data_IF_602420187351
#
_entry.id   IF_602420187351
#
_cell.length_a   1.000
_cell.length_b   1.000
_cell.length_c   1.000
_cell.angle_alpha   90.00
_cell.angle_beta   90.00
_cell.angle_gamma   90.00
#
_symmetry.space_group_name_H-M   'P 1'
#
loop_
_entity.id
_entity.type
_entity.pdbx_description
1 polymer ?
#
# COMPACT_ATOMS: atom_id res chain seq x y z
N UNK A 1 -6.66 20.08 1.32
CA UNK A 1 -7.85 19.05 1.14
C UNK A 1 -8.40 18.39 0.02
N UNK A 2 -8.60 17.39 -0.47
CA UNK A 2 -8.70 16.52 -1.66
C UNK A 2 -10.43 16.30 -1.50
N UNK A 3 -11.14 16.17 -2.41
CA UNK A 3 -12.20 15.84 -2.79
C UNK A 3 -12.44 14.65 -2.94
N UNK A 4 -13.18 13.79 -2.64
CA UNK A 4 -13.46 12.41 -2.71
C UNK A 4 -13.71 11.88 -4.41
N UNK A 5 -13.91 12.41 -5.17
CA UNK A 5 -13.27 12.76 -6.89
C UNK A 5 -12.00 12.56 -6.90
N UNK A 6 -11.29 13.22 -6.10
CA UNK A 6 -9.60 13.49 -6.30
C UNK A 6 -8.80 12.25 -5.57
N UNK A 7 -9.71 11.58 -4.70
CA UNK A 7 -9.07 10.47 -4.18
C UNK A 7 -8.65 9.47 -5.05
N UNK A 8 -6.99 9.01 -4.32
CA UNK A 8 -5.97 7.85 -4.90
C UNK A 8 -6.35 6.42 -4.28
N UNK A 9 -6.41 5.37 -4.51
CA UNK A 9 -6.52 4.21 -4.44
C UNK A 9 -5.09 3.89 -3.33
N UNK A 10 -5.16 3.76 -2.06
CA UNK A 10 -4.25 3.11 -0.65
C UNK A 10 -2.88 2.41 -1.36
N UNK A 11 -3.76 1.33 -1.82
CA UNK A 11 -3.00 0.09 -2.35
C UNK A 11 -2.08 0.90 -3.41
N UNK A 12 -2.44 1.77 -3.84
CA UNK A 12 -1.45 2.44 -4.86
C UNK A 12 -0.05 3.05 -4.16
N UNK A 13 0.02 3.35 -3.30
CA UNK A 13 1.08 3.74 -2.38
C UNK A 13 2.24 2.67 -2.27
N UNK A 14 1.91 1.28 -2.38
CA UNK A 14 2.96 0.72 -2.15
C UNK A 14 3.52 0.07 -3.80
N UNK A 15 2.75 0.44 -4.65
CA UNK A 15 3.09 -0.14 -6.12
C UNK A 15 3.81 1.33 -6.43
N UNK A 16 3.45 2.55 -6.13
CA UNK A 16 4.29 3.92 -6.22
C UNK A 16 5.76 3.73 -5.75
N UNK A 17 5.54 3.51 -4.18
CA UNK A 17 7.13 3.09 -3.90
C UNK A 17 8.05 1.87 -4.35
N UNK A 18 7.09 0.79 -5.19
CA UNK A 18 8.02 -0.13 -5.45
C UNK A 18 9.23 0.83 -6.90
N UNK A 19 7.79 1.30 -8.01
CA UNK A 19 8.29 1.72 -9.04
C UNK A 19 7.42 2.69 -9.68
N UNK A 20 7.50 4.17 -9.61
CA UNK A 20 6.49 5.07 -9.97
C UNK A 20 5.98 4.96 -11.42
N UNK A 21 6.45 4.62 -12.28
CA UNK A 21 6.22 3.83 -13.39
C UNK A 21 5.06 2.67 -13.62
N UNK A 22 5.31 1.81 -12.78
CA UNK A 22 4.62 0.72 -12.57
C UNK A 22 3.51 1.09 -11.76
N UNK A 23 3.36 1.88 -11.06
CA UNK A 23 2.20 2.67 -10.57
C UNK A 23 1.42 3.55 -11.51
N UNK A 24 1.93 4.06 -12.41
CA UNK A 24 1.41 4.91 -13.54
C UNK A 24 0.81 3.88 -14.70
N UNK A 25 1.54 2.38 -15.20
CA UNK A 25 0.89 1.75 -15.96
C UNK A 25 -0.56 1.16 -15.47
N UNK A 26 -0.58 0.67 -14.15
CA UNK A 26 -1.38 0.37 -13.34
C UNK A 26 -2.88 0.91 -13.07
N UNK A 27 -2.71 2.25 -12.66
CA UNK A 27 -3.43 2.65 -12.22
C UNK A 27 -3.76 4.24 -12.95
N UNK A 28 -3.13 4.42 -14.27
CA UNK A 28 -3.57 5.48 -15.24
C UNK A 28 -3.89 4.63 -16.45
N UNK A 29 -3.03 3.39 -16.97
CA UNK A 29 -3.02 2.99 -18.42
C UNK A 29 -3.89 1.46 -17.92
N UNK A 30 -4.20 1.38 -16.87
CA UNK A 30 -5.47 0.11 -16.13
C UNK A 30 -4.47 -1.36 -17.11
N UNK A 31 -3.00 -0.77 -17.03
CA UNK A 31 -2.15 -2.38 -17.67
C UNK A 31 -2.27 -2.99 -16.63
N UNK A 32 -2.72 -4.51 -16.51
CA UNK A 32 -2.20 -5.75 -15.07
C UNK A 32 -1.84 -6.94 -15.83
N UNK A 33 -1.01 -7.40 -15.25
CA UNK A 33 -0.08 -8.84 -15.67
C UNK A 33 0.29 -9.40 -13.77
N UNK A 34 -0.15 -10.65 -14.23
CA UNK A 34 0.04 -11.69 -12.64
C UNK A 34 1.76 -12.40 -12.72
N UNK A 35 2.04 -12.61 -12.23
CA UNK A 35 2.66 -13.08 -11.48
C UNK A 35 2.60 -14.25 -10.65
N UNK A 36 3.51 -15.05 -10.27
CA UNK A 36 3.50 -16.20 -8.89
C UNK A 36 3.43 -15.50 -7.81
N UNK A 37 3.93 -13.90 -7.61
CA UNK A 37 3.58 -13.02 -5.95
C UNK A 37 2.75 -12.42 -5.68
N UNK A 38 2.00 -11.99 -7.09
CA UNK A 38 0.70 -11.46 -7.26
C UNK A 38 -0.10 -12.44 -6.90
N UNK A 39 -0.40 -13.53 -7.61
CA UNK A 39 -1.32 -14.68 -7.44
C UNK A 39 -1.46 -15.30 -6.00
N UNK A 40 0.00 -15.50 -5.38
CA UNK A 40 -0.18 -15.98 -3.79
C UNK A 40 -0.58 -15.02 -3.00
N UNK A 41 -0.37 -13.44 -3.44
CA UNK A 41 -0.96 -12.45 -2.14
C UNK A 41 -2.34 -12.93 -2.45
N UNK A 42 -3.21 -12.22 -3.83
CA UNK A 42 -4.45 -12.56 -3.87
C UNK A 42 -5.25 -13.65 -3.15
N UNK A 43 -4.87 -14.71 -3.50
CA UNK A 43 -5.33 -16.29 -2.39
C UNK A 43 -5.25 -15.76 -0.97
N UNK A 44 -4.70 -15.66 -0.30
CA UNK A 44 -4.15 -14.78 0.79
C UNK A 44 -5.42 -13.77 1.29
N UNK A 45 -5.52 -13.07 0.36
CA UNK A 45 -6.55 -12.02 0.60
C UNK A 45 -7.80 -12.38 0.69
N UNK A 46 -8.92 -13.52 0.09
CA UNK A 46 -9.58 -14.11 0.03
C UNK A 46 -9.68 -14.67 1.06
N UNK A 47 -9.20 -15.26 1.78
CA UNK A 47 -9.29 -15.87 3.05
C UNK A 47 -9.40 -14.69 4.50
N UNK A 48 -8.87 -13.53 4.42
CA UNK A 48 -8.81 -12.37 5.06
C UNK A 48 -10.08 -11.84 5.02
N UNK A 49 -10.77 -12.06 4.04
CA UNK A 49 -11.81 -11.03 3.45
C UNK A 49 -13.48 -11.51 3.89
N UNK A 50 -13.32 -12.54 4.93
CA UNK A 50 -14.40 -13.52 5.29
C UNK A 50 -14.85 -12.01 6.22
N UNK A 51 -16.06 -11.30 6.09
CA UNK A 51 -16.80 -10.65 6.94
C UNK A 51 -17.32 -11.44 8.04
N UNK A 52 -17.68 -12.85 7.88
CA UNK A 52 -17.95 -12.95 9.17
C UNK A 52 -17.10 -13.77 9.84
N UNK A 53 -16.24 -13.61 9.97
CA UNK A 53 -15.04 -14.18 10.35
C UNK A 53 -14.53 -13.49 11.36
N UNK A 54 -15.43 -12.95 12.66
CA UNK A 54 -15.04 -12.55 13.75
C UNK A 54 -14.68 -12.63 14.48
N UNK A 55 -13.19 -13.07 14.45
CA UNK A 55 -12.50 -13.75 15.67
C UNK A 55 -12.24 -12.53 17.22
N UNK A 56 -12.75 -12.73 18.08
CA UNK A 56 -12.78 -12.34 19.55
C UNK A 56 -11.65 -13.44 20.16
N UNK A 57 -10.11 -13.16 19.66
CA UNK A 57 -8.98 -13.57 20.19
C UNK A 57 -8.62 -13.16 21.66
N UNK A 58 -9.03 -13.57 22.46
CA UNK A 58 -8.50 -12.86 23.65
C UNK A 58 -9.09 -11.68 24.06
N UNK A 59 -8.54 -10.58 24.52
CA UNK A 59 -9.19 -9.31 25.06
C UNK A 59 -9.44 -8.19 23.84
N UNK A 60 -8.86 -8.39 22.54
CA UNK A 60 -9.17 -7.84 21.39
C UNK A 60 -10.29 -8.04 20.47
N UNK A 61 -10.18 -7.03 19.73
CA UNK A 61 -11.25 -7.38 18.39
C UNK A 61 -10.75 -6.96 17.29
N UNK A 62 -11.03 -8.14 15.82
CA UNK A 62 -10.26 -7.58 14.90
C UNK A 62 -11.91 -7.40 14.05
N UNK A 63 -11.47 -6.14 13.16
CA UNK A 63 -12.22 -5.80 12.43
C UNK A 63 -11.68 -6.05 11.02
N UNK A 64 -12.44 -6.85 10.25
CA UNK A 64 -11.71 -6.92 8.76
C UNK A 64 -12.32 -6.01 7.78
N UNK A 65 -11.70 -6.23 6.47
CA UNK A 65 -12.10 -5.00 5.30
C UNK A 65 -12.44 -4.10 5.71
N UNK A 66 -12.04 -2.81 6.59
CA UNK A 66 -12.42 -1.87 7.26
C UNK A 66 -11.89 -0.35 6.28
N UNK A 67 -12.80 -0.21 5.62
CA UNK A 67 -12.85 1.56 4.20
C UNK A 67 -12.01 1.99 5.38
N UNK A 68 -11.01 2.96 4.54
CA UNK A 68 -10.58 3.76 5.67
C UNK A 68 -9.79 5.26 4.10
N UNK A 69 -10.19 6.10 4.42
CA UNK A 69 -9.76 7.54 3.71
C UNK A 69 -9.12 8.54 4.30
N UNK A 70 -8.02 9.13 3.94
CA UNK A 70 -7.57 10.64 4.57
C UNK A 70 -7.77 11.61 3.49
N UNK A 71 -8.46 12.89 3.51
CA UNK A 71 -8.64 13.91 2.72
C UNK A 71 -7.59 14.57 2.60
N UNK A 72 -6.59 14.59 3.77
CA UNK A 72 -5.28 15.37 3.66
C UNK A 72 -4.55 14.89 2.70
N UNK A 73 -4.41 13.28 2.80
CA UNK A 73 -3.83 12.76 1.60
C UNK A 73 -3.99 12.51 0.30
N UNK A 74 -5.49 12.64 0.11
CA UNK A 74 -5.98 12.06 -0.69
C UNK A 74 -6.12 11.06 -1.37
N UNK A 75 -5.94 9.94 -0.30
CA UNK A 75 -6.26 8.06 -0.39
C UNK A 75 -7.41 7.72 0.14
N UNK A 76 -7.52 6.97 -0.40
CA UNK A 76 -8.57 6.11 0.08
C UNK A 76 -8.65 4.25 -0.17
N UNK A 77 -8.92 3.21 1.08
CA UNK A 77 -8.64 2.17 0.66
C UNK A 77 -9.43 1.44 1.47
N UNK A 78 -8.94 -0.19 1.35
CA UNK A 78 -9.62 -1.15 2.49
C UNK A 78 -8.37 -1.78 3.01
N UNK A 79 -8.58 -1.29 4.43
CA UNK A 79 -7.52 -2.22 5.65
C UNK A 79 -8.19 -3.43 5.37
N UNK A 80 -7.20 -4.70 5.63
CA UNK A 80 -7.42 -6.58 5.86
C UNK A 80 -8.09 -6.21 6.98
N UNK A 81 -7.41 -5.59 8.33
CA UNK A 81 -7.64 -5.61 9.57
C UNK A 81 -7.38 -4.54 10.32
N UNK A 82 -8.09 -4.23 10.87
CA UNK A 82 -7.71 -3.48 12.36
C UNK A 82 -7.85 -4.32 13.61
N UNK A 83 -7.35 -3.95 14.58
CA UNK A 83 -7.10 -4.81 15.69
C UNK A 83 -7.55 -3.71 16.98
N UNK A 84 -8.84 -3.87 17.45
CA UNK A 84 -8.89 -2.87 18.36
C UNK A 84 -8.73 -3.66 19.52
N UNK A 85 -7.25 -3.30 20.39
CA UNK A 85 -7.13 -3.30 21.73
C UNK A 85 -7.46 -2.62 23.21
N UNK A 86 -7.85 -3.14 24.08
CA UNK A 86 -8.14 -2.66 24.97
C UNK A 86 -7.02 -1.30 25.26
N UNK A 87 -7.81 -0.87 25.75
CA UNK A 87 -6.68 0.22 27.24
C UNK A 87 -7.58 0.77 27.99
N UNK A 88 -6.98 1.27 29.13
CA UNK A 88 -7.14 2.13 30.29
C UNK A 88 -6.64 3.38 30.16
N UNK A 89 -6.44 4.02 29.37
CA UNK A 89 -5.81 5.24 28.51
C UNK A 89 -6.99 5.44 27.81
N UNK A 90 -7.71 6.68 28.08
CA UNK A 90 -8.91 7.55 27.05
C UNK A 90 -7.82 7.77 25.77
N UNK A 91 -6.37 8.50 25.90
CA UNK A 91 -5.73 9.15 24.95
C UNK A 91 -5.51 8.06 23.95
N UNK A 92 -5.54 8.94 22.66
CA UNK A 92 -5.82 8.23 21.42
C UNK A 92 -6.39 6.39 21.23
N UNK A 93 -7.73 6.86 21.44
CA UNK A 93 -8.19 5.29 21.46
C UNK A 93 -9.86 5.89 20.77
N UNK A 94 -10.48 4.73 21.11
CA UNK A 94 -12.07 5.02 20.19
C UNK A 94 -12.67 4.43 20.87
N UNK A 95 -14.26 4.38 20.81
CA UNK A 95 -15.34 3.93 21.12
C UNK A 95 -15.75 3.42 20.35
N UNK A 96 -16.11 2.03 20.51
CA UNK A 96 -16.70 1.12 19.48
C UNK A 96 -18.58 0.92 20.10
N UNK A 97 -19.48 1.31 18.90
CA UNK A 97 -20.85 0.89 19.30
C UNK A 97 -21.45 -0.23 20.27
N UNK A 98 -20.75 -1.19 20.07
CA UNK A 98 -20.98 -2.78 20.43
C UNK A 98 -20.28 -3.07 21.33
N UNK A 99 -19.40 -2.59 21.75
CA UNK A 99 -18.05 -3.18 22.77
C UNK A 99 -18.01 -2.22 23.36
N UNK A 100 -18.21 -2.15 25.20
CA UNK A 100 -17.86 -0.73 25.79
C UNK A 100 -16.42 -0.80 26.32
N UNK A 101 -15.86 0.54 26.57
CA UNK A 101 -14.41 1.02 27.13
C UNK A 101 -14.12 1.61 25.96
N UNK A 102 -12.69 1.29 25.94
CA UNK A 102 -11.73 2.68 24.69
C UNK A 102 -10.82 1.34 24.25
N UNK A 103 -11.03 1.40 23.03
CA UNK A 103 -10.06 0.90 22.07
C UNK A 103 -9.03 1.39 21.41
N UNK A 104 -7.50 1.33 21.55
CA UNK A 104 -6.64 1.36 20.36
C UNK A 104 -6.52 0.85 19.34
N UNK A 105 -6.45 1.20 18.04
CA UNK A 105 -7.17 0.82 16.62
C UNK A 105 -5.62 0.95 16.25
N UNK A 106 -5.13 -0.61 15.59
CA UNK A 106 -4.02 -0.60 14.95
C UNK A 106 -4.56 -1.81 14.01
N UNK A 107 -4.30 -1.10 12.31
CA UNK A 107 -3.86 -1.60 11.44
C UNK A 107 -3.15 -2.36 11.35
N UNK A 108 -3.69 -3.58 10.82
CA UNK A 108 -3.13 -4.60 10.62
C UNK A 108 -3.23 -5.29 9.05
N UNK A 109 -1.69 -5.27 8.38
CA UNK A 109 -1.74 -5.68 6.90
C UNK A 109 -1.36 -7.35 6.74
N UNK A 110 -1.96 -8.14 6.24
CA UNK A 110 -1.81 -9.93 6.14
C UNK A 110 -0.38 -9.81 4.90
N UNK A 111 0.39 -10.57 4.86
CA UNK A 111 1.28 -10.79 4.41
C UNK A 111 1.70 -12.46 3.43
N UNK A 112 1.44 -12.69 2.57
CA UNK A 112 2.33 -13.95 2.33
C UNK A 112 4.10 -14.24 2.63
N UNK A 113 4.38 -14.97 2.54
CA UNK A 113 5.80 -15.25 3.35
C UNK A 113 6.15 -15.36 4.38
N UNK A 114 7.74 -15.08 4.51
CA UNK A 114 8.02 -14.98 5.63
C UNK A 114 8.44 -13.12 6.25
N UNK A 115 8.87 -12.60 6.98
CA UNK A 115 9.28 -11.68 7.69
C UNK A 115 10.07 -11.23 7.05
N UNK A 116 10.32 -10.07 6.16
CA UNK A 116 11.77 -9.32 5.50
C UNK A 116 11.36 -7.44 5.76
N UNK A 117 12.49 -6.82 6.20
CA UNK A 117 12.33 -5.90 5.84
C UNK A 117 12.10 -4.77 4.80
N UNK A 118 11.03 -4.11 4.47
CA UNK A 118 10.76 -3.95 3.32
C UNK A 118 9.76 -2.52 3.57
N UNK A 119 10.71 -1.64 3.23
CA UNK A 119 10.11 -0.15 3.25
C UNK A 119 8.99 -0.17 2.60
N UNK A 120 8.87 -0.65 1.25
CA UNK A 120 7.48 -0.77 0.70
C UNK A 120 6.15 -0.66 1.35
N UNK A 121 6.59 -1.91 1.94
CA UNK A 121 4.95 -2.54 2.59
C UNK A 121 5.15 -1.45 3.88
N UNK A 122 6.32 -1.27 4.69
CA UNK A 122 5.81 -0.12 5.54
C UNK A 122 5.37 1.16 5.62
N UNK A 123 5.41 1.07 4.07
CA UNK A 123 5.05 2.85 3.51
C UNK A 123 3.55 2.56 3.44
N UNK A 124 2.69 1.51 2.91
CA UNK A 124 1.38 0.96 2.64
C UNK A 124 0.89 0.91 4.27
N UNK A 125 1.37 0.27 5.53
CA UNK A 125 1.27 0.27 6.89
C UNK A 125 0.93 1.43 7.37
N UNK A 126 2.08 2.55 6.67
CA UNK A 126 1.83 3.53 7.79
C UNK A 126 0.95 5.14 6.91
N UNK A 127 0.55 4.47 5.72
CA UNK A 127 -0.51 4.97 4.98
C UNK A 127 -1.82 4.91 6.08
N UNK A 128 -2.33 3.65 6.14
CA UNK A 128 -3.42 3.13 6.49
C UNK A 128 -3.60 3.49 8.34
N UNK A 129 -2.15 3.71 8.79
CA UNK A 129 -2.41 4.35 10.44
C UNK A 129 -2.73 5.77 10.01
N UNK A 130 -2.17 6.65 9.10
CA UNK A 130 -2.52 7.87 8.73
C UNK A 130 -3.90 8.61 8.40
N UNK A 131 -4.49 7.59 7.55
CA UNK A 131 -6.10 7.58 7.27
C UNK A 131 -6.89 7.09 8.94
N UNK A 132 -6.34 6.15 9.77
CA UNK A 132 -7.17 6.40 10.89
C UNK A 132 -6.80 7.37 11.73
N UNK A 133 -5.71 8.15 11.75
CA UNK A 133 -5.15 9.28 12.80
C UNK A 133 -6.56 10.03 11.93
N UNK A 134 -6.82 10.43 10.95
CA UNK A 134 -7.41 11.78 10.56
C UNK A 134 -8.77 11.11 10.64
N UNK A 135 -9.11 9.99 10.54
CA UNK A 135 -10.72 8.84 10.51
C UNK A 135 -11.18 9.68 12.03
N UNK A 136 -10.43 9.31 12.85
CA UNK A 136 -10.90 9.69 14.29
C UNK A 136 -10.35 10.46 15.26
N UNK A 137 -9.48 11.37 14.95
CA UNK A 137 -8.51 12.56 15.19
C UNK A 137 -7.50 11.96 16.88
N UNK A 138 -6.78 10.72 16.17
CA UNK A 138 -6.11 9.85 17.63
C UNK A 138 -4.71 9.80 16.66
N UNK A 139 -4.00 9.19 17.75
CA UNK A 139 -2.41 9.08 17.29
C UNK A 139 -2.28 7.54 17.19
N UNK A 140 -2.01 7.09 16.08
CA UNK A 140 -1.51 5.84 16.21
C UNK A 140 0.11 5.18 15.79
N UNK A 141 0.53 4.73 16.85
CA UNK A 141 2.09 4.36 16.83
C UNK A 141 2.26 3.54 16.38
N UNK A 142 2.15 2.37 16.01
CA UNK A 142 1.98 1.42 15.60
C UNK A 142 0.96 0.90 15.14
N UNK A 143 1.87 0.14 13.68
CA UNK A 143 1.07 -1.13 13.12
C UNK A 143 1.67 -2.78 13.17
N UNK A 144 1.00 -3.39 12.48
CA UNK A 144 1.43 -4.81 12.24
C UNK A 144 1.42 -5.59 11.14
N UNK A 145 2.40 -6.56 10.81
CA UNK A 145 2.12 -7.14 9.44
C UNK A 145 1.60 -8.51 9.96
N UNK A 146 0.90 -9.07 9.74
CA UNK A 146 0.45 -10.81 10.12
C UNK A 146 1.20 -11.33 8.99
N UNK A 147 2.11 -12.36 8.69
CA UNK A 147 2.21 -13.63 7.71
C UNK A 147 1.58 -14.71 8.00
N UNK A 148 0.71 -14.80 7.22
CA UNK A 148 0.03 -16.14 7.42
C UNK A 148 0.28 -17.60 7.02
N UNK A 149 1.29 -17.58 6.21
CA UNK A 149 2.14 -18.85 5.77
C UNK A 149 3.13 -19.66 7.26
N UNK A 150 3.59 -18.47 8.18
CA UNK A 150 4.17 -19.09 9.22
C UNK A 150 3.80 -18.94 10.77
N UNK A 151 2.00 -17.99 10.76
CA UNK A 151 1.51 -17.42 11.54
C UNK A 151 2.15 -16.33 12.54
N UNK A 152 2.91 -15.23 11.95
CA UNK A 152 3.43 -14.86 12.53
C UNK A 152 3.48 -13.34 12.65
N UNK A 153 3.49 -13.00 13.56
CA UNK A 153 2.98 -10.85 13.53
C UNK A 153 3.93 -10.15 13.79
N UNK A 154 4.40 -9.49 13.25
CA UNK A 154 5.84 -8.25 13.68
C UNK A 154 5.22 -6.62 13.45
N UNK A 155 5.06 -6.39 14.65
CA UNK A 155 5.10 -4.64 15.00
C UNK A 155 6.08 -4.24 14.23
N UNK A 156 5.68 -3.25 13.47
CA UNK A 156 6.27 -1.67 12.92
C UNK A 156 5.70 -0.48 13.49
N UNK A 157 6.71 0.35 14.11
CA UNK A 157 6.13 1.92 14.53
C UNK A 157 6.56 2.28 13.29
N UNK A 158 5.48 3.16 13.28
CA UNK A 158 5.07 4.53 12.43
C UNK A 158 5.66 5.82 12.67
N UNK A 159 6.76 5.77 12.20
CA UNK A 159 7.63 6.62 12.51
C UNK A 159 7.07 8.08 12.00
N UNK A 160 8.10 9.18 11.97
CA UNK A 160 7.98 10.56 11.73
C UNK A 160 8.43 10.44 10.21
N UNK A 161 9.85 9.90 9.93
CA UNK A 161 10.38 9.46 8.52
C UNK A 161 8.91 8.77 7.66
N UNK A 162 8.57 7.85 8.04
CA UNK A 162 7.45 6.97 7.46
C UNK A 162 6.27 7.58 6.89
N UNK A 163 6.08 8.33 7.39
CA UNK A 163 4.62 9.60 7.58
C UNK A 163 5.41 10.61 6.66
N UNK A 164 6.18 11.01 6.63
CA UNK A 164 7.14 12.00 5.77
C UNK A 164 6.81 11.42 4.21
N UNK A 165 7.61 9.85 4.02
CA UNK A 165 7.62 9.21 3.15
C UNK A 165 6.23 8.89 2.74
N UNK A 166 5.14 8.88 3.33
CA UNK A 166 3.66 8.87 2.82
C UNK A 166 3.39 9.77 2.24
N UNK A 167 3.28 11.23 2.92
CA UNK A 167 3.21 12.08 2.19
C UNK A 167 3.92 13.08 1.02
N UNK A 168 5.23 12.51 0.79
CA UNK A 168 5.36 12.61 -0.40
C UNK A 168 5.17 11.83 -1.60
N UNK A 169 4.81 10.48 -1.28
CA UNK A 169 4.48 9.73 -2.07
C UNK A 169 2.75 9.79 -2.42
N UNK A 170 1.92 10.36 -1.47
CA UNK A 170 0.67 10.72 -1.70
C UNK A 170 0.74 11.75 -2.86
N UNK A 171 1.49 12.89 -2.44
CA UNK A 171 1.73 14.27 -3.27
C UNK A 171 2.42 13.52 -4.47
N UNK A 172 3.35 12.89 -4.99
CA UNK A 172 3.93 12.39 -6.02
C UNK A 172 2.61 11.85 -7.10
N UNK A 173 2.16 10.54 -6.40
CA UNK A 173 1.01 10.38 -7.13
C UNK A 173 -0.32 11.12 -7.74
N UNK A 174 -0.58 11.79 -7.05
CA UNK A 174 -1.75 13.00 -7.81
C UNK A 174 -0.90 13.82 -8.43
N UNK A 175 0.46 14.30 -8.57
CA UNK A 175 1.25 15.08 -9.64
C UNK A 175 1.22 13.92 -10.68
N UNK A 176 1.57 12.69 -10.95
CA UNK A 176 1.57 11.87 -12.13
C UNK A 176 -0.11 11.64 -12.68
N UNK A 177 -1.14 11.49 -11.65
CA UNK A 177 -2.48 11.75 -11.87
C UNK A 177 -3.08 13.00 -12.49
N UNK A 178 -2.67 13.71 -12.20
CA UNK A 178 -3.10 15.15 -12.47
C UNK A 178 -2.55 15.61 -13.90
N UNK A 179 -1.04 14.99 -14.13
CA UNK A 179 -0.31 15.48 -15.48
C UNK A 179 -0.66 14.88 -16.21
N UNK A 180 -0.92 13.16 -16.09
CA UNK A 180 -1.44 11.75 -17.05
C UNK A 180 -0.42 11.60 -17.68
N UNK A 181 0.77 12.17 -17.33
CA UNK A 181 2.40 11.67 -17.90
C UNK A 181 2.82 10.65 -17.02
N UNK A 182 3.52 9.59 -17.62
CA UNK A 182 3.85 8.41 -17.38
C UNK A 182 5.56 8.31 -17.30
N UNK A 183 6.01 8.13 -15.72
CA UNK A 183 7.17 8.16 -15.66
C UNK A 183 8.12 7.03 -16.49
N UNK A 184 9.27 7.93 -17.02
CA UNK A 184 10.24 7.35 -17.80
C UNK A 184 10.81 5.80 -16.63
N UNK A 185 10.85 4.65 -18.03
CA UNK A 185 11.74 3.29 -17.68
C UNK A 185 12.64 3.68 -16.87
N UNK A 186 12.79 3.04 -15.53
CA UNK A 186 14.31 3.24 -14.96
C UNK A 186 14.50 1.74 -14.95
N UNK A 187 15.49 1.38 -15.00
CA UNK A 187 16.09 -0.27 -15.19
C UNK A 187 16.61 -0.41 -13.94
N UNK A 188 15.90 -0.94 -12.74
CA UNK A 188 16.78 -1.47 -11.99
C UNK A 188 16.34 -3.05 -11.05
N UNK A 189 17.22 -3.29 -9.59
CA UNK A 189 17.02 -5.00 -8.92
C UNK A 189 15.46 -5.40 -9.09
N UNK A 190 14.94 -4.32 -8.86
CA UNK A 190 13.38 -4.57 -8.57
C UNK A 190 12.57 -4.58 -9.57
N UNK A 191 13.05 -4.47 -11.15
CA UNK A 191 12.40 -5.34 -12.17
C UNK A 191 12.13 -6.89 -12.44
N UNK A 192 13.54 -7.26 -11.96
CA UNK A 192 13.50 -8.96 -11.54
C UNK A 192 12.15 -9.37 -10.85
N UNK A 193 10.89 -8.80 -10.11
CA UNK A 193 10.37 -8.93 -9.62
C UNK A 193 8.95 -8.52 -9.65
N UNK A 194 9.10 -7.77 -11.16
CA UNK A 194 7.78 -6.80 -11.45
C UNK A 194 7.19 -7.70 -12.75
N UNK A 195 5.74 -7.50 -12.67
CA UNK A 195 4.77 -8.19 -13.05
C UNK A 195 4.41 -7.71 -14.44
N UNK A 196 4.78 -6.19 -14.32
CA UNK A 196 4.59 -5.36 -15.66
C UNK A 196 6.19 -5.66 -16.58
N UNK A 197 7.16 -6.26 -16.36
CA UNK A 197 8.89 -6.09 -16.99
C UNK A 197 8.15 -6.53 -18.53
N UNK A 198 7.39 -7.12 -18.75
CA UNK A 198 7.42 -7.62 -20.01
C UNK A 198 6.51 -6.75 -20.90
N UNK A 199 5.57 -5.40 -19.82
CA UNK A 199 5.07 -4.67 -20.55
C UNK A 199 5.80 -3.24 -20.56
N UNK A 200 6.72 -2.96 -19.72
CA UNK A 200 6.75 -2.07 -18.98
C UNK A 200 8.18 -1.80 -20.11
N UNK A 201 9.17 -2.88 -20.81
CA UNK A 201 10.32 -2.98 -21.48
C UNK A 201 11.42 -2.44 -21.30
N UNK A 202 11.70 -2.00 -19.88
CA UNK A 202 12.82 -0.81 -18.95
C UNK A 202 13.75 -0.93 -20.08
N UNK A 203 14.55 -2.39 -20.58
CA UNK A 203 16.23 -1.99 -21.54
C UNK A 203 15.90 -1.15 -23.02
N UNK A 204 14.27 -0.45 -22.99
CA UNK A 204 14.12 -0.23 -24.37
C UNK A 204 14.81 1.16 -24.63
N UNK A 205 15.23 2.00 -23.20
CA UNK A 205 15.50 2.97 -23.27
C UNK A 205 17.10 3.15 -23.25
N UNK A 206 18.05 2.04 -23.20
CA UNK A 206 19.36 1.03 -23.14
C UNK A 206 19.92 1.64 -25.20
N UNK A 207 18.21 1.07 -25.43
CA UNK A 207 18.63 1.07 -27.05
C UNK A 207 19.26 1.84 -28.35
N UNK A 208 19.12 2.97 -27.21
CA UNK A 208 19.53 4.28 -28.40
C UNK A 208 18.52 4.62 -29.48
N UNK A 209 18.11 5.86 -29.74
CA UNK A 209 16.99 6.19 -30.97
C UNK A 209 17.48 5.33 -32.22
N UNK A 210 15.76 5.69 -32.73
CA UNK A 210 15.84 4.84 -33.95
C UNK A 210 16.71 5.31 -34.77
N UNK A 211 16.56 6.64 -35.09
CA UNK A 211 17.58 7.49 -35.86
C UNK A 211 19.25 7.09 -36.36
N UNK A 212 19.56 6.31 -34.96
CA UNK A 212 21.16 5.87 -34.89
C UNK A 212 20.92 4.14 -35.41
N UNK A 213 20.21 3.57 -34.78
CA UNK A 213 19.47 2.28 -35.29
C UNK A 213 19.43 2.04 -36.53
N UNK A 214 18.74 2.54 -37.33
CA UNK A 214 18.64 2.95 -38.76
C UNK A 214 19.87 3.18 -39.85
N UNK A 215 20.55 4.24 -39.43
CA UNK A 215 21.91 4.63 -39.68
C UNK A 215 22.71 3.53 -39.43
N UNK A 216 23.06 2.62 -38.39
CA UNK A 216 23.82 1.83 -38.36
C UNK A 216 23.50 0.59 -39.10
N UNK A 217 22.36 -0.08 -39.13
CA UNK A 217 21.64 -1.30 -39.69
C UNK A 217 21.15 -1.05 -41.09
N UNK A 218 20.76 -0.04 -41.54
CA UNK A 218 19.95 -0.33 -43.13
C UNK A 218 20.74 0.89 -44.17
N UNK A 219 21.49 1.53 -43.42
CA UNK A 219 22.44 2.75 -44.46
C UNK A 219 24.12 1.92 -44.06
N UNK A 220 24.48 1.24 -44.00
CA UNK A 220 25.69 0.95 -43.28
C UNK A 220 25.90 -0.03 -44.85
#
# INVERSE_FOLDING_TARGET
MYSEDDMLMLSGIQHYRFCPRQWALIHLEQQWDENRLTIEGQLLHKHVDDPFYRQKCGDYITLRSVNIASRELGLYGISDAIELMPSDDITDTIRHPKYPGHWLPVPVEYKHGKPKKNEVDEVQLAAQAMCLEEMYSIHVAYGAFFYGEIRHRVEVEITPRLRDIVRECAKEMHAIYQSRQIPMASKGKHCDKCSLKNICLPEINDCGDVATYLKNNLLA
#
